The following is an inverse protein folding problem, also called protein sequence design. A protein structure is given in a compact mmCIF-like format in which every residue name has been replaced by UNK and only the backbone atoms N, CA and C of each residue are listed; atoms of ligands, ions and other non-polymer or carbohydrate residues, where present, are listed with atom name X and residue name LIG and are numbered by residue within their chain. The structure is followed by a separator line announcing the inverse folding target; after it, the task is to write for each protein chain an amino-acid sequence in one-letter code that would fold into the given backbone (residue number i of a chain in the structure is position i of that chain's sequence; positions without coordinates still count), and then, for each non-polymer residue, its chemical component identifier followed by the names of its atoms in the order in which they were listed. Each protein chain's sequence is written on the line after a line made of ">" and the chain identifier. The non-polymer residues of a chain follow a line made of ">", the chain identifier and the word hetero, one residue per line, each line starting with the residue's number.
data_IF_290863307515
#
_entry.id   IF_290863307515
#
_cell.length_a   1.000
_cell.length_b   1.000
_cell.length_c   1.000
_cell.angle_alpha   90.00
_cell.angle_beta   90.00
_cell.angle_gamma   90.00
#
_symmetry.space_group_name_H-M   'P 1'
#
loop_
_entity.id
_entity.type
_entity.pdbx_description
1 polymer ?
#
# COMPACT_ATOMS: atom_id res chain seq x y z
N UNK A 1 -2.60 8.96 10.66
CA UNK A 1 -3.51 7.70 11.15
C UNK A 1 -4.30 8.03 12.12
N UNK A 2 -5.64 8.39 12.17
CA UNK A 2 -6.29 8.95 13.28
C UNK A 2 -6.90 7.80 13.77
N UNK A 3 -6.24 7.74 15.43
CA UNK A 3 -6.35 6.82 16.24
C UNK A 3 -7.87 7.56 16.79
N UNK A 4 -8.88 6.77 17.59
CA UNK A 4 -9.89 8.07 18.29
C UNK A 4 -9.24 8.01 19.82
N UNK A 5 -9.17 9.28 19.99
CA UNK A 5 -8.60 10.10 21.21
C UNK A 5 -7.14 10.53 20.54
N UNK A 6 -6.49 11.41 21.14
CA UNK A 6 -5.95 12.41 20.32
C UNK A 6 -4.11 11.61 20.26
N UNK A 7 -3.64 10.58 19.35
CA UNK A 7 -2.73 10.18 19.31
C UNK A 7 -1.28 10.98 19.81
N UNK A 8 -0.12 10.97 20.74
CA UNK A 8 0.98 11.41 21.21
C UNK A 8 1.44 11.83 19.56
N UNK A 9 1.77 10.92 18.74
CA UNK A 9 2.30 11.51 17.19
C UNK A 9 1.28 12.46 16.71
N UNK A 10 0.53 12.83 16.85
CA UNK A 10 -0.24 13.55 16.28
C UNK A 10 -0.15 15.18 16.64
N UNK A 11 1.01 15.55 17.70
CA UNK A 11 0.91 16.36 18.31
C UNK A 11 2.62 16.63 18.09
N UNK A 12 3.42 15.28 18.14
CA UNK A 12 4.32 15.45 18.57
C UNK A 12 5.67 15.46 16.69
N UNK A 13 4.98 15.32 15.84
CA UNK A 13 5.62 14.93 14.39
C UNK A 13 4.61 15.38 13.46
N UNK A 14 5.00 16.32 13.28
CA UNK A 14 4.84 17.48 11.80
C UNK A 14 6.01 17.33 10.69
N UNK A 15 7.27 17.14 11.35
CA UNK A 15 8.07 17.19 10.30
C UNK A 15 9.05 15.69 10.38
N UNK A 16 9.75 15.75 9.08
CA UNK A 16 10.93 13.95 9.55
C UNK A 16 11.60 14.44 10.32
N UNK A 17 11.99 13.39 11.28
CA UNK A 17 13.47 13.08 12.19
C UNK A 17 14.38 13.96 11.78
N UNK A 18 15.52 14.33 12.59
CA UNK A 18 16.80 15.25 12.18
C UNK A 18 17.76 13.75 11.30
N UNK A 19 18.10 13.62 10.23
CA UNK A 19 19.02 12.82 9.92
C UNK A 19 17.92 11.42 9.08
N UNK A 20 16.75 11.45 9.15
CA UNK A 20 15.57 10.86 7.98
C UNK A 20 15.82 10.82 6.44
N UNK A 21 15.87 12.02 6.24
CA UNK A 21 16.47 12.12 4.33
C UNK A 21 17.71 12.06 4.00
N UNK A 22 18.53 12.07 4.68
CA UNK A 22 20.02 11.44 4.70
C UNK A 22 19.85 10.08 4.62
N UNK A 23 19.48 9.48 5.56
CA UNK A 23 19.42 7.94 5.40
C UNK A 23 18.84 7.54 4.15
N UNK A 24 17.45 7.85 4.18
CA UNK A 24 16.47 7.51 2.89
C UNK A 24 17.53 7.70 1.51
N UNK A 25 18.73 8.63 1.77
CA UNK A 25 19.69 9.39 0.42
C UNK A 25 20.49 8.14 0.19
N UNK A 26 21.30 7.58 1.70
CA UNK A 26 22.15 6.69 1.42
C UNK A 26 21.32 5.22 1.52
N UNK A 27 20.47 4.68 2.14
CA UNK A 27 19.81 4.00 1.03
C UNK A 27 19.14 3.59 -0.36
N UNK A 28 19.57 4.74 -0.76
CA UNK A 28 18.94 4.88 -2.29
C UNK A 28 20.12 4.52 -3.42
N UNK A 29 21.14 5.26 -3.12
CA UNK A 29 22.41 5.14 -3.26
C UNK A 29 22.61 3.67 -3.19
N UNK A 30 22.75 2.81 -2.23
CA UNK A 30 23.24 1.60 -2.04
C UNK A 30 22.19 0.67 -2.79
N UNK A 31 20.88 1.19 -3.43
CA UNK A 31 19.61 0.44 -3.91
C UNK A 31 20.03 -0.87 -5.04
N UNK A 32 20.06 -2.17 -4.29
CA UNK A 32 19.67 -2.81 -5.42
C UNK A 32 18.47 -3.77 -5.53
N UNK A 33 17.89 -3.93 -7.30
CA UNK A 33 16.97 -4.57 -7.13
C UNK A 33 17.16 -6.18 -6.69
N UNK A 34 18.11 -6.29 -6.80
CA UNK A 34 18.08 -7.58 -6.05
C UNK A 34 17.73 -8.15 -4.89
N UNK A 35 17.69 -6.76 -3.96
CA UNK A 35 16.95 -7.24 -2.79
C UNK A 35 15.65 -7.52 -2.82
N UNK A 36 15.01 -7.51 -4.13
CA UNK A 36 13.37 -7.66 -4.11
C UNK A 36 13.20 -9.06 -4.64
N UNK A 37 12.54 -9.70 -3.66
CA UNK A 37 11.58 -11.19 -3.68
C UNK A 37 10.53 -10.72 -4.53
N UNK A 38 10.42 -11.78 -5.61
CA UNK A 38 8.93 -11.95 -5.93
C UNK A 38 8.64 -12.90 -6.39
N UNK A 39 6.96 -13.79 -6.48
CA UNK A 39 6.37 -14.55 -6.70
C UNK A 39 7.01 -15.06 -8.20
N UNK A 40 7.34 -16.09 -8.01
CA UNK A 40 7.74 -16.74 -10.05
C UNK A 40 7.25 -16.68 -10.67
N UNK A 41 5.41 -16.96 -10.63
CA UNK A 41 4.21 -17.00 -11.10
C UNK A 41 3.88 -15.56 -11.67
N UNK A 42 3.83 -14.13 -10.73
CA UNK A 42 3.86 -12.84 -10.81
C UNK A 42 4.57 -12.84 -12.40
N UNK A 43 6.10 -12.77 -11.95
CA UNK A 43 7.25 -12.44 -12.86
C UNK A 43 6.87 -13.27 -14.42
N UNK A 44 6.46 -14.37 -14.02
CA UNK A 44 6.32 -15.03 -15.79
C UNK A 44 4.82 -14.84 -16.25
N UNK A 45 3.80 -14.25 -15.68
CA UNK A 45 2.63 -13.70 -16.19
C UNK A 45 3.28 -12.18 -16.87
N UNK A 46 3.98 -11.59 -16.32
CA UNK A 46 4.05 -10.10 -16.64
C UNK A 46 5.10 -10.43 -18.04
N UNK A 47 6.25 -11.46 -18.16
CA UNK A 47 7.16 -11.28 -18.94
C UNK A 47 6.05 -11.96 -20.23
N UNK A 48 4.93 -12.66 -19.86
CA UNK A 48 3.85 -13.25 -21.00
C UNK A 48 2.99 -12.52 -21.95
N UNK A 49 2.68 -11.15 -21.04
CA UNK A 49 1.78 -9.98 -21.42
C UNK A 49 2.45 -8.99 -22.26
N UNK A 50 1.42 -8.97 -23.15
CA UNK A 50 2.40 -8.04 -24.44
C UNK A 50 1.95 -6.89 -24.00
N UNK A 51 3.04 -6.41 -24.09
CA UNK A 51 3.28 -4.14 -23.90
C UNK A 51 2.33 -4.07 -24.55
N UNK A 52 1.59 -2.86 -23.43
CA UNK A 52 0.70 -2.15 -24.01
C UNK A 52 -0.85 -2.81 -24.13
N UNK A 53 -1.08 -4.02 -23.67
CA UNK A 53 -2.50 -4.70 -23.28
C UNK A 53 -2.92 -3.99 -22.07
N UNK A 54 -4.15 -4.73 -21.51
CA UNK A 54 -4.56 -4.32 -20.03
C UNK A 54 -4.27 -5.39 -19.18
N UNK A 55 -3.76 -6.49 -19.82
CA UNK A 55 -2.80 -7.83 -19.52
C UNK A 55 -1.84 -7.38 -18.61
N UNK A 56 -0.81 -6.62 -19.59
CA UNK A 56 0.64 -5.97 -19.19
C UNK A 56 0.28 -5.04 -18.11
N UNK A 57 -0.47 -3.92 -18.22
CA UNK A 57 -0.40 -2.93 -17.39
C UNK A 57 -0.86 -3.89 -15.75
N UNK A 58 -2.09 -4.57 -15.78
CA UNK A 58 -2.19 -4.71 -14.56
C UNK A 58 -0.82 -5.64 -13.70
N UNK A 59 -0.15 -6.64 -14.56
CA UNK A 59 0.98 -7.04 -14.39
C UNK A 59 2.04 -6.51 -13.89
N UNK A 60 2.14 -5.25 -14.69
CA UNK A 60 2.99 -3.95 -14.30
C UNK A 60 2.52 -3.41 -12.86
N UNK A 61 1.47 -3.20 -12.38
CA UNK A 61 1.11 -2.69 -11.16
C UNK A 61 1.06 -3.42 -10.41
N UNK A 62 0.89 -4.78 -10.37
CA UNK A 62 1.39 -5.99 -9.65
C UNK A 62 2.88 -5.73 -9.15
N UNK A 63 3.90 -6.39 -10.27
CA UNK A 63 5.47 -5.63 -9.77
C UNK A 63 5.67 -4.40 -8.89
N UNK A 64 4.86 -3.28 -9.40
CA UNK A 64 4.94 -1.91 -8.62
C UNK A 64 4.59 -2.27 -6.90
N UNK A 65 3.12 -3.22 -6.92
CA UNK A 65 3.37 -2.69 -5.43
C UNK A 65 3.58 -3.84 -4.99
N UNK A 66 3.95 -4.72 -5.37
CA UNK A 66 5.07 -6.25 -4.81
C UNK A 66 6.65 -5.27 -4.20
N UNK A 67 6.79 -4.50 -5.08
CA UNK A 67 7.91 -3.71 -5.08
C UNK A 67 8.04 -2.78 -3.95
N UNK A 68 7.12 -2.10 -3.54
CA UNK A 68 6.85 -1.22 -2.77
C UNK A 68 6.54 -2.24 -1.68
N UNK A 69 5.87 -3.35 -1.52
CA UNK A 69 5.54 -3.83 -0.14
C UNK A 69 7.14 -4.14 0.25
N UNK A 70 7.90 -5.20 -0.56
CA UNK A 70 9.15 -5.65 -0.03
C UNK A 70 9.92 -4.75 0.43
N UNK A 71 9.62 -3.18 -0.17
CA UNK A 71 11.03 -2.34 -0.04
C UNK A 71 10.55 -1.85 1.72
N UNK A 72 9.31 -1.81 1.91
CA UNK A 72 8.61 -1.50 3.52
C UNK A 72 9.06 -2.50 4.13
N UNK A 73 8.76 -3.91 4.07
CA UNK A 73 9.25 -4.54 4.36
C UNK A 73 10.69 -4.47 5.11
N UNK A 74 11.90 -4.86 3.77
CA UNK A 74 12.93 -4.80 4.37
C UNK A 74 13.64 -2.86 5.21
N UNK A 75 12.98 -2.01 4.66
CA UNK A 75 13.47 -0.93 5.46
C UNK A 75 13.24 -1.11 6.99
N UNK A 76 12.00 -1.68 7.23
CA UNK A 76 11.13 -2.12 8.48
C UNK A 76 12.58 -2.94 9.56
N UNK A 77 12.82 -4.00 8.76
CA UNK A 77 13.68 -5.34 9.68
C UNK A 77 14.90 -4.50 9.73
N UNK A 78 15.93 -3.47 8.91
CA UNK A 78 17.10 -2.99 9.28
C UNK A 78 16.86 -1.90 10.65
N UNK A 79 15.77 -2.02 11.10
CA UNK A 79 15.31 -1.03 12.30
C UNK A 79 15.62 0.09 12.86
N UNK A 80 15.68 0.97 11.56
CA UNK A 80 16.31 2.23 12.04
C UNK A 80 15.82 2.70 12.97
N UNK A 81 16.15 3.20 13.93
CA UNK A 81 16.07 4.57 14.85
C UNK A 81 16.11 5.55 14.60
N UNK A 82 15.73 6.62 13.98
CA UNK A 82 15.67 7.92 14.00
C UNK A 82 15.15 8.91 14.67
N UNK A 83 14.29 8.47 15.50
CA UNK A 83 13.36 9.21 16.20
C UNK A 83 14.39 9.17 17.74
N UNK A 84 14.37 10.74 18.87
CA UNK A 84 15.31 10.72 19.54
C UNK A 84 14.50 10.82 20.86
N UNK A 85 13.05 11.07 20.72
CA UNK A 85 12.12 11.26 21.87
C UNK A 85 11.82 10.12 22.45
N UNK A 86 10.61 9.86 22.96
CA UNK A 86 9.76 8.81 24.07
C UNK A 86 9.53 7.88 22.46
N UNK A 87 9.67 7.08 22.13
CA UNK A 87 8.85 6.18 21.29
C UNK A 87 8.09 5.28 21.88
N UNK A 88 8.10 4.82 23.40
CA UNK A 88 7.17 4.44 23.98
C UNK A 88 5.86 4.87 24.58
N UNK A 89 6.02 6.00 24.28
CA UNK A 89 4.90 6.85 24.39
C UNK A 89 3.72 6.63 23.50
N UNK A 90 4.90 6.71 22.31
CA UNK A 90 3.43 6.62 20.87
C UNK A 90 3.62 4.74 20.72
N UNK A 91 4.09 3.96 20.93
CA UNK A 91 4.57 2.62 20.43
C UNK A 91 3.05 1.66 21.53
N UNK A 92 3.41 2.64 22.70
CA UNK A 92 2.71 1.46 23.98
C UNK A 92 1.07 2.27 24.21
N UNK A 93 0.94 3.69 23.36
CA UNK A 93 -0.21 4.36 23.86
C UNK A 93 -1.65 3.52 23.34
N UNK A 94 -2.04 3.99 24.24
CA UNK A 94 -4.37 3.18 24.78
C UNK A 94 -4.89 4.20 24.24
N UNK A 95 -6.00 3.84 23.83
CA UNK A 95 -7.51 4.58 23.51
C UNK A 95 -7.87 4.89 25.06
N UNK A 96 -7.61 6.30 25.78
CA UNK A 96 -8.05 6.50 27.18
C UNK A 96 -8.99 6.10 27.45
N UNK A 97 -9.61 4.89 28.52
CA UNK A 97 -10.82 4.74 28.94
C UNK A 97 -11.86 5.16 28.53
N UNK A 98 -12.76 4.83 27.72
CA UNK A 98 -13.62 5.94 27.31
C UNK A 98 -14.99 5.49 28.14
N UNK A 99 -15.12 4.72 28.98
CA UNK A 99 -16.44 3.92 29.73
C UNK A 99 -16.34 2.63 29.65
N UNK A 100 -17.41 2.18 30.61
CA UNK A 100 -17.19 0.41 30.10
C UNK A 100 -17.85 -0.50 29.46
N UNK A 101 -18.64 0.82 28.45
CA UNK A 101 -19.07 -0.53 27.42
C UNK A 101 -17.89 -0.22 26.17
N UNK A 102 -16.99 0.39 26.08
CA UNK A 102 -16.13 0.35 25.71
C UNK A 102 -15.08 -0.85 24.94
N UNK A 103 -14.76 -1.52 24.25
CA UNK A 103 -13.90 -2.82 24.04
C UNK A 103 -12.41 -2.03 24.19
N UNK A 104 -11.58 -3.08 25.32
CA UNK A 104 -10.06 -2.46 25.26
C UNK A 104 -9.60 -3.08 24.24
N UNK A 105 -9.05 -1.97 23.69
CA UNK A 105 -8.39 -2.47 22.23
C UNK A 105 -6.60 -2.23 22.38
N UNK A 106 -6.09 -3.25 22.24
CA UNK A 106 -4.52 -3.57 22.30
C UNK A 106 -3.93 -2.59 21.56
N UNK A 107 -2.63 -1.97 22.21
CA UNK A 107 -1.59 -1.43 21.43
C UNK A 107 -1.41 -2.19 19.69
N UNK A 108 -1.13 -1.77 18.80
CA UNK A 108 -1.40 -1.99 17.56
C UNK A 108 0.83 -2.25 17.72
N UNK A 109 0.69 -3.56 17.12
CA UNK A 109 2.31 -3.93 16.94
C UNK A 109 3.04 -3.05 15.85
N UNK A 110 2.62 -2.38 15.66
CA UNK A 110 3.34 -1.25 15.00
C UNK A 110 2.14 -0.03 14.41
N UNK A 111 2.72 1.34 14.44
CA UNK A 111 2.06 2.22 13.90
C UNK A 111 2.32 2.37 12.26
N UNK A 112 3.24 1.55 11.55
CA UNK A 112 2.62 1.02 9.87
C UNK A 112 1.61 0.31 9.55
N UNK A 113 0.60 0.18 9.99
CA UNK A 113 -0.24 -0.17 9.33
C UNK A 113 -1.51 -0.37 8.34
N UNK A 114 -2.12 -0.97 7.92
CA UNK A 114 -3.33 -0.64 7.40
C UNK A 114 -4.28 -1.20 8.23
N UNK A 115 -6.07 -1.03 8.49
CA UNK A 115 -6.48 -1.26 9.40
C UNK A 115 -7.20 -3.00 9.19
N UNK A 116 -7.14 -2.93 7.54
CA UNK A 116 -7.65 -4.53 6.94
C UNK A 116 -6.61 -5.55 7.31
N UNK A 117 -5.12 -5.02 7.06
CA UNK A 117 -4.17 -6.01 6.93
C UNK A 117 -3.09 -5.90 8.54
N UNK A 118 -3.41 -6.61 9.11
CA UNK A 118 -3.45 -6.46 10.52
C UNK A 118 -2.62 -7.68 11.20
N UNK A 119 -3.06 -8.95 10.65
CA UNK A 119 -3.26 -10.21 10.42
C UNK A 119 -1.29 -11.37 10.50
N UNK A 120 -0.69 -10.66 11.13
CA UNK A 120 0.79 -10.77 11.09
C UNK A 120 1.30 -12.48 11.38
N UNK A 121 0.14 -13.19 12.22
CA UNK A 121 0.70 -14.81 11.78
C UNK A 121 0.53 -15.31 10.34
N UNK A 122 -0.66 -15.21 9.49
CA UNK A 122 -0.43 -15.80 8.61
C UNK A 122 0.53 -14.83 7.38
N UNK A 123 1.14 -14.07 7.63
CA UNK A 123 2.46 -13.60 6.51
C UNK A 123 3.76 -13.89 6.79
N UNK A 124 4.46 -14.16 5.76
CA UNK A 124 5.91 -14.59 5.83
C UNK A 124 6.56 -14.19 6.58
N UNK A 125 6.85 -12.87 6.42
CA UNK A 125 7.81 -12.07 7.09
C UNK A 125 6.75 -11.30 8.91
N UNK A 126 5.31 -11.73 8.40
CA UNK A 126 4.41 -10.66 10.18
C UNK A 126 4.45 -9.94 10.48
N UNK A 127 4.75 -8.89 11.05
CA UNK A 127 4.48 -7.98 11.49
C UNK A 127 5.52 -6.81 9.81
N UNK A 128 6.38 -7.16 9.44
CA UNK A 128 6.85 -6.61 8.51
C UNK A 128 6.28 -6.11 7.38
N UNK A 129 5.39 -7.48 6.97
CA UNK A 129 4.36 -7.24 5.94
C UNK A 129 3.36 -6.36 6.03
N UNK A 130 2.74 -6.20 7.32
CA UNK A 130 2.07 -5.03 7.72
C UNK A 130 2.13 -3.72 7.31
N UNK A 131 3.68 -3.90 8.32
CA UNK A 131 4.37 -2.66 6.91
C UNK A 131 4.64 -2.24 5.66
N UNK A 132 4.87 -3.38 4.92
CA UNK A 132 4.65 -3.40 3.17
C UNK A 132 3.41 -3.00 3.18
N UNK A 133 2.09 -3.34 3.60
CA UNK A 133 0.61 -3.29 3.29
C UNK A 133 0.41 -1.46 3.74
N UNK A 134 0.73 -1.10 4.39
CA UNK A 134 1.06 0.25 5.24
C UNK A 134 2.06 1.33 3.97
N UNK A 135 2.82 0.79 3.06
CA UNK A 135 3.86 1.65 2.64
C UNK A 135 3.21 1.67 1.16
N UNK A 136 2.21 0.35 0.58
CA UNK A 136 1.69 0.76 -0.60
C UNK A 136 0.67 1.65 -0.54
N UNK A 137 -0.07 1.91 0.63
CA UNK A 137 -1.27 2.38 1.48
C UNK A 137 -0.82 3.86 1.00
N UNK A 138 0.65 4.21 1.18
CA UNK A 138 1.59 5.68 1.67
C UNK A 138 1.69 6.14 0.08
N UNK A 139 2.05 5.11 -0.72
CA UNK A 139 2.52 5.79 -1.90
C UNK A 139 1.77 5.76 -3.10
N UNK A 140 1.08 4.85 -3.15
CA UNK A 140 0.14 4.66 -4.62
C UNK A 140 -1.47 5.07 -4.01
N UNK A 141 -2.03 5.04 -2.37
CA UNK A 141 -3.03 5.84 -2.10
C UNK A 141 -3.90 4.28 -1.56
N UNK A 142 -3.47 3.24 -1.88
CA UNK A 142 -4.16 2.06 -1.41
C UNK A 142 -3.40 0.67 -1.54
N UNK A 143 -3.55 -0.12 -0.62
CA UNK A 143 -2.92 -1.67 -0.83
C UNK A 143 -3.66 -1.99 -2.29
N UNK A 144 -2.39 -2.40 -3.10
CA UNK A 144 -3.23 -2.83 -4.45
C UNK A 144 -4.27 -4.05 -4.52
N UNK A 145 -5.14 -4.34 -4.94
CA UNK A 145 -5.92 -5.64 -4.70
C UNK A 145 -6.26 -6.05 -6.77
N UNK A 146 -6.42 -6.97 -6.81
CA UNK A 146 -6.62 -8.04 -7.83
C UNK A 146 -7.87 -8.82 -8.40
N UNK A 147 -8.80 -8.35 -9.45
CA UNK A 147 -9.64 -9.61 -9.67
C UNK A 147 -9.16 -10.82 -10.13
N UNK A 148 -9.10 -11.88 -9.60
CA UNK A 148 -7.58 -13.38 -9.92
C UNK A 148 -8.92 -13.73 -10.66
N UNK A 149 -10.73 -13.61 -10.74
CA UNK A 149 -11.45 -14.53 -11.57
C UNK A 149 -11.08 -14.42 -12.92
N UNK A 150 -10.68 -13.26 -13.48
CA UNK A 150 -10.41 -12.80 -14.89
C UNK A 150 -9.12 -13.51 -15.26
N UNK A 151 -8.35 -13.81 -14.22
CA UNK A 151 -7.03 -14.48 -14.91
C UNK A 151 -7.26 -15.97 -15.30
N UNK A 152 -8.61 -16.74 -14.65
CA UNK A 152 -9.23 -17.95 -15.44
C UNK A 152 -10.12 -18.23 -16.28
N UNK A 153 -10.07 -16.39 -16.84
CA UNK A 153 -11.67 -16.31 -17.38
C UNK A 153 -10.97 -16.73 -19.02
N UNK A 154 -11.98 -17.27 -19.61
CA UNK A 154 -12.82 -17.57 -21.06
C UNK A 154 -11.68 -16.41 -22.25
N UNK A 155 -11.56 -16.95 -23.26
CA UNK A 155 -11.62 -15.66 -24.49
C UNK A 155 -12.78 -14.68 -24.15
N UNK A 156 -12.90 -13.05 -24.15
CA UNK A 156 -13.60 -12.35 -23.92
C UNK A 156 -14.10 -11.35 -22.98
N UNK A 157 -13.71 -12.40 -21.96
CA UNK A 157 -13.90 -11.12 -20.99
C UNK A 157 -12.78 -10.16 -20.84
N UNK A 158 -13.48 -8.89 -20.21
CA UNK A 158 -12.21 -8.17 -20.21
C UNK A 158 -11.84 -7.62 -18.95
N UNK A 159 -10.14 -7.78 -18.95
CA UNK A 159 -9.52 -7.63 -17.54
C UNK A 159 -9.95 -5.95 -16.99
N UNK A 160 -10.24 -5.95 -15.57
CA UNK A 160 -10.46 -5.08 -14.93
C UNK A 160 -9.21 -4.43 -14.74
N UNK A 161 -9.76 -2.95 -14.75
CA UNK A 161 -8.39 -2.07 -13.94
C UNK A 161 -8.00 -2.80 -12.28
N UNK A 162 -7.08 -2.79 -11.56
CA UNK A 162 -6.54 -2.67 -10.21
C UNK A 162 -7.37 -2.04 -9.59
N UNK A 163 -7.49 -2.46 -8.37
CA UNK A 163 -8.54 -1.76 -7.25
C UNK A 163 -7.24 -1.70 -5.89
N UNK A 164 -7.71 0.06 -5.22
CA UNK A 164 -7.26 0.11 -3.85
C UNK A 164 -8.20 -0.11 -2.97
N UNK A 165 -7.35 -0.31 -1.98
CA UNK A 165 -7.61 -0.30 -0.50
C UNK A 165 -7.58 0.64 -0.02
N UNK A 166 -8.12 1.87 0.71
CA UNK A 166 -7.09 2.67 1.51
C UNK A 166 -7.28 2.95 2.97
N UNK A 167 -6.67 2.61 3.66
CA UNK A 167 -6.64 3.21 4.65
C UNK A 167 -6.65 5.01 5.63
N UNK A 168 -6.64 5.79 4.62
CA UNK A 168 -6.67 7.26 4.65
C UNK A 168 -8.04 7.80 5.11
N UNK A 169 -7.73 9.25 5.87
CA UNK A 169 -8.81 9.66 6.38
C UNK A 169 -9.40 10.66 5.39
N UNK A 170 -10.91 10.76 5.06
CA UNK A 170 -11.81 11.12 4.18
C UNK A 170 -11.85 10.01 3.28
N UNK A 171 -10.99 9.06 2.91
CA UNK A 171 -11.43 8.10 1.78
C UNK A 171 -12.32 6.75 2.18
N UNK A 172 -13.16 6.34 1.32
CA UNK A 172 -13.95 4.95 1.37
C UNK A 172 -12.88 3.81 2.38
N UNK A 173 -13.43 3.13 2.86
CA UNK A 173 -13.26 1.68 3.40
C UNK A 173 -13.41 0.63 2.51
N UNK A 174 -14.08 0.76 1.42
CA UNK A 174 -14.09 -0.06 0.49
C UNK A 174 -13.27 -0.25 -0.64
N UNK A 175 -12.87 -1.65 -0.80
CA UNK A 175 -12.28 -1.52 -1.84
C UNK A 175 -12.92 -1.72 -3.18
N UNK A 176 -12.08 0.03 -3.92
CA UNK A 176 -12.57 0.42 -5.44
C UNK A 176 -11.94 0.60 -6.08
N UNK A 177 -12.60 0.05 -7.22
CA UNK A 177 -11.49 -0.36 -8.58
C UNK A 177 -11.00 1.55 -9.14
N UNK A 178 -10.06 1.28 -9.63
CA UNK A 178 -9.63 2.79 -10.25
C UNK A 178 -10.19 2.82 -11.77
N UNK A 179 -10.42 4.04 -11.72
CA UNK A 179 -10.98 4.55 -13.32
C UNK A 179 -9.90 4.31 -13.94
N UNK A 180 -10.19 4.18 -15.13
CA UNK A 180 -9.24 4.13 -16.52
C UNK A 180 -8.49 5.60 -17.19
N UNK A 181 -8.43 6.91 -16.62
CA UNK A 181 -7.94 7.80 -16.52
C UNK A 181 -7.10 7.55 -15.36
N UNK A 182 -7.08 7.48 -14.20
CA UNK A 182 -6.32 6.83 -12.79
C UNK A 182 -5.93 5.88 -12.78
N UNK A 183 -6.00 4.71 -13.95
CA UNK A 183 -4.54 3.68 -13.99
C UNK A 183 -3.67 4.39 -15.21
N UNK A 184 -4.10 5.08 -16.47
CA UNK A 184 -3.71 5.47 -17.25
C UNK A 184 -2.86 6.40 -16.60
N UNK A 185 -2.74 7.04 -16.02
CA UNK A 185 -2.12 8.49 -15.60
C UNK A 185 -1.25 8.01 -14.55
N UNK A 186 -1.39 6.75 -13.95
CA UNK A 186 -0.47 6.09 -12.83
C UNK A 186 0.70 5.42 -13.92
N UNK A 187 0.30 4.73 -15.12
CA UNK A 187 0.94 3.57 -16.24
C UNK A 187 2.25 4.93 -16.90
N UNK A 188 1.51 6.05 -17.15
CA UNK A 188 2.29 7.09 -17.64
C UNK A 188 3.26 7.71 -16.94
N UNK A 189 3.20 7.61 -15.91
CA UNK A 189 3.90 7.65 -14.50
C UNK A 189 5.37 6.49 -14.27
N UNK A 190 5.00 5.74 -14.12
CA UNK A 190 5.48 5.04 -14.15
C UNK A 190 6.38 4.22 -15.67
N UNK A 191 6.10 4.75 -16.99
CA UNK A 191 6.64 3.97 -18.11
C UNK A 191 7.42 5.22 -18.35
N UNK A 192 7.28 6.45 -17.95
CA UNK A 192 8.30 7.82 -18.56
C UNK A 192 9.25 7.87 -18.27
N UNK A 193 10.38 8.12 -19.30
CA UNK A 193 11.85 7.85 -19.33
C UNK A 193 12.41 8.80 -18.16
N UNK A 194 13.13 8.36 -17.18
CA UNK A 194 14.20 9.22 -16.00
C UNK A 194 14.44 10.32 -16.36
N UNK A 195 14.81 10.48 -17.45
CA UNK A 195 15.66 11.63 -18.24
C UNK A 195 14.36 12.75 -18.93
N UNK A 196 13.19 11.92 -18.92
CA UNK A 196 12.40 12.95 -19.22
C UNK A 196 11.25 14.45 -18.02
N UNK A 197 10.71 14.87 -18.36
CA UNK A 197 9.95 15.62 -17.39
C UNK A 197 8.99 14.66 -17.18
N UNK A 198 8.76 15.45 -15.80
CA UNK A 198 7.14 13.31 -15.09
C UNK A 198 6.19 14.46 -15.42
N UNK A 199 5.20 13.29 -15.95
CA UNK A 199 3.67 14.11 -15.87
C UNK A 199 2.93 15.11 -14.89
N UNK A 200 2.25 16.13 -15.27
CA UNK A 200 2.17 17.05 -14.37
C UNK A 200 0.57 16.72 -14.71
N UNK A 201 -0.40 16.69 -13.34
CA UNK A 201 0.36 16.84 -11.81
C UNK A 201 0.90 15.11 -12.16
N UNK A 202 1.62 14.82 -10.89
CA UNK A 202 1.93 13.71 -10.84
C UNK A 202 0.68 13.12 -9.99
N UNK A 203 0.32 11.53 -10.31
CA UNK A 203 -1.03 10.77 -9.67
C UNK A 203 -0.88 10.22 -8.58
N UNK A 204 0.63 10.07 -7.95
CA UNK A 204 0.36 9.80 -6.43
C UNK A 204 0.34 10.93 -5.36
N UNK A 205 -0.08 10.21 -4.68
CA UNK A 205 -1.06 9.36 -4.66
C UNK A 205 -2.33 9.27 -5.05
N UNK A 206 -2.95 8.31 -5.94
CA UNK A 206 -4.34 8.17 -6.00
C UNK A 206 -5.33 7.97 -5.13
N UNK A 207 -6.01 8.79 -4.53
CA UNK A 207 -7.41 9.01 -3.69
C UNK A 207 -8.72 8.69 -4.67
N UNK A 208 -9.47 7.80 -4.18
CA UNK A 208 -10.73 7.58 -4.79
C UNK A 208 -11.92 9.10 -4.33
N UNK A 209 -12.52 9.25 -4.88
CA UNK A 209 -13.57 10.07 -5.48
C UNK A 209 -14.97 9.58 -5.78
N UNK A 210 -16.13 10.80 -5.71
CA UNK A 210 -17.16 10.38 -6.46
C UNK A 210 -17.51 9.64 -7.29
N UNK A 211 -16.71 9.52 -8.59
CA UNK A 211 -16.84 8.79 -9.44
C UNK A 211 -15.90 7.62 -9.75
N UNK A 212 -15.61 6.98 -8.55
CA UNK A 212 -15.06 6.27 -8.25
C UNK A 212 -15.99 5.00 -7.93
N UNK A 213 -17.16 4.79 -9.28
CA UNK A 213 -18.49 3.94 -8.70
C UNK A 213 -18.45 2.87 -8.56
N UNK A 214 -17.04 1.52 -9.03
CA UNK A 214 -16.80 0.33 -8.66
C UNK A 214 -16.52 0.07 -7.48
N UNK A 215 -17.30 -0.10 -6.38
CA UNK A 215 -16.72 -0.02 -4.88
C UNK A 215 -17.23 -2.00 -4.38
N UNK A 216 -16.27 -2.47 -3.44
CA UNK A 216 -16.86 -3.71 -3.26
C UNK A 216 -16.36 -3.49 -1.22
N UNK A 217 -17.53 -3.95 -0.60
CA UNK A 217 -17.18 -3.94 0.76
C UNK A 217 -15.78 -5.20 1.32
N UNK A 218 -14.56 -4.76 1.79
CA UNK A 218 -13.66 -5.52 1.49
C UNK A 218 -13.66 -7.26 2.04
N UNK A 219 -14.58 -7.71 3.42
CA UNK A 219 -15.26 -8.66 3.79
C UNK A 219 -16.10 -9.29 2.32
N UNK A 220 -16.51 -9.03 1.36
CA UNK A 220 -17.30 -9.42 0.04
C UNK A 220 -16.02 -9.76 -1.09
N UNK A 221 -14.85 -8.90 -0.59
CA UNK A 221 -13.93 -9.10 -2.05
C UNK A 221 -13.73 -10.04 -2.55
N UNK A 222 -13.02 -11.06 -1.36
CA UNK A 222 -12.26 -11.88 -1.73
C UNK A 222 -13.28 -13.15 -2.10
N UNK A 223 -14.56 -13.61 -1.40
CA UNK A 223 -15.50 -14.68 -1.36
C UNK A 223 -16.67 -14.56 -2.16
N UNK A 224 -16.63 -13.24 -2.42
CA UNK A 224 -17.83 -13.18 -3.80
C UNK A 224 -17.74 -12.40 -4.97
N UNK A 225 -16.50 -11.82 -5.32
CA UNK A 225 -15.65 -11.32 -6.19
C UNK A 225 -14.13 -11.97 -6.36
N UNK A 226 -13.28 -12.99 -5.85
CA UNK A 226 -12.01 -12.57 -6.03
C UNK A 226 -11.20 -11.99 -6.08
N UNK A 227 -11.73 -10.60 -5.15
CA UNK A 227 -10.51 -9.83 -5.59
C UNK A 227 -9.60 -9.60 -4.64
N UNK A 228 -7.95 -9.63 -4.50
CA UNK A 228 -7.20 -9.74 -3.78
C UNK A 228 -6.21 -9.70 -4.15
#
# INVERSE_FOLDING_TARGET
>A
MYVFGGHPIDAEHEELCSGALEKAQEFYQQWNPDFLMFDPTTIAKYQHADFGTQAFNVRLLELVAASLHEIGVLLFQLGFRMHKGNIEAVTDWRIPDLGPDLVDVPPRPTLFGHHAYLDADIYPNGIADIVGYWAEDRILGGVTVFDRRTEVSLPGIQIPNVYFHSCRRLQTHRVYQLRHDQQEALLMFLLAETDSPLPEPNPLPILSDAENRVCVNSEFAIIHYGIY
#
